data_IF_749627207199
#
_entry.id   IF_749627207199
#
_cell.length_a   1.000
_cell.length_b   1.000
_cell.length_c   1.000
_cell.angle_alpha   90.00
_cell.angle_beta   90.00
_cell.angle_gamma   90.00
#
_symmetry.space_group_name_H-M   'P 1'
#
loop_
_entity.id
_entity.type
_entity.pdbx_description
1 polymer ?
#
# COMPACT_ATOMS: atom_id res chain seq x y z
N UNK A 1 -14.50 12.92 7.32
CA UNK A 1 -14.54 11.52 7.34
C UNK A 1 -13.34 11.73 7.89
N UNK A 2 -12.98 10.60 8.90
CA UNK A 2 -11.57 10.14 9.88
C UNK A 2 -10.85 9.26 9.42
N UNK A 3 -9.63 9.75 8.79
CA UNK A 3 -8.27 9.13 8.57
C UNK A 3 -7.67 8.33 9.85
N UNK A 4 -7.09 7.16 9.51
CA UNK A 4 -6.30 6.16 10.20
C UNK A 4 -5.54 5.68 9.36
N UNK A 5 -4.12 5.89 9.83
CA UNK A 5 -3.30 5.03 8.91
C UNK A 5 -2.77 3.75 9.91
N UNK A 6 -2.90 2.77 9.04
CA UNK A 6 -2.67 1.43 9.85
C UNK A 6 -1.19 0.62 9.30
N UNK A 7 -0.07 0.34 10.03
CA UNK A 7 0.84 -0.47 9.37
C UNK A 7 1.58 -1.33 10.12
N UNK A 8 0.73 -2.94 8.99
CA UNK A 8 1.11 -3.67 9.44
C UNK A 8 2.41 -4.24 9.59
N UNK A 9 2.73 -5.09 10.58
CA UNK A 9 4.51 -5.53 10.64
C UNK A 9 3.90 -7.01 11.52
N UNK A 10 4.77 -8.09 10.59
CA UNK A 10 4.80 -9.12 11.25
C UNK A 10 6.79 -9.69 11.47
N UNK A 11 7.09 -10.12 12.77
CA UNK A 11 8.39 -10.72 12.60
C UNK A 11 9.08 -11.70 11.50
N UNK A 12 7.86 -12.16 11.09
CA UNK A 12 8.03 -14.10 10.47
C UNK A 12 8.29 -13.40 9.33
N UNK A 13 9.22 -12.88 8.49
CA UNK A 13 10.13 -12.82 7.07
C UNK A 13 10.24 -14.09 6.52
N UNK A 14 10.00 -14.77 5.31
CA UNK A 14 11.00 -15.49 5.01
C UNK A 14 12.31 -15.24 4.13
N UNK A 15 12.07 -13.76 3.72
CA UNK A 15 13.45 -13.51 3.12
C UNK A 15 13.68 -12.50 4.03
N UNK A 16 13.68 -11.85 5.01
CA UNK A 16 13.88 -11.03 5.46
C UNK A 16 13.42 -10.93 7.32
N UNK A 17 13.60 -12.33 8.25
CA UNK A 17 13.28 -11.94 10.01
C UNK A 17 13.49 -11.07 10.12
N UNK A 18 12.54 -10.55 11.14
CA UNK A 18 12.67 -9.51 11.86
C UNK A 18 12.88 -7.85 11.05
N UNK A 19 12.65 -8.35 9.64
CA UNK A 19 12.50 -6.63 9.21
C UNK A 19 12.33 -5.25 9.51
N UNK A 20 10.98 -5.09 10.16
CA UNK A 20 10.46 -4.34 11.20
C UNK A 20 11.83 -3.20 12.36
N UNK A 21 12.70 -4.32 12.63
CA UNK A 21 12.81 -3.70 13.73
C UNK A 21 14.64 -3.60 13.11
N UNK A 22 14.58 -3.83 11.40
CA UNK A 22 16.08 -3.81 11.45
C UNK A 22 16.75 -1.95 11.35
N UNK A 23 17.94 -2.13 11.63
CA UNK A 23 18.79 -0.57 11.93
C UNK A 23 18.36 0.40 10.27
N UNK A 24 17.94 1.62 10.23
CA UNK A 24 18.32 1.83 8.94
C UNK A 24 18.85 3.05 9.61
N UNK A 25 19.46 3.43 9.72
CA UNK A 25 20.23 4.80 10.06
C UNK A 25 20.27 5.68 11.24
N UNK A 26 20.55 4.65 12.52
CA UNK A 26 20.06 4.78 14.23
C UNK A 26 18.68 4.96 14.29
N UNK A 27 17.55 4.38 13.04
CA UNK A 27 15.97 3.98 13.64
C UNK A 27 15.60 2.85 13.08
N UNK A 28 14.60 2.16 13.78
CA UNK A 28 14.16 0.60 12.82
C UNK A 28 13.52 1.31 11.37
N UNK A 29 13.15 0.42 11.09
CA UNK A 29 12.50 0.50 9.38
C UNK A 29 11.37 0.55 9.90
N UNK A 30 10.40 0.19 11.11
CA UNK A 30 9.02 0.51 11.34
C UNK A 30 8.77 1.96 12.05
N UNK A 31 10.03 2.53 12.22
CA UNK A 31 10.01 4.05 13.45
C UNK A 31 9.80 4.69 12.02
N UNK A 32 10.84 4.64 10.82
CA UNK A 32 10.87 5.47 10.17
C UNK A 32 9.56 5.47 8.94
N UNK A 33 9.12 4.35 8.80
CA UNK A 33 7.55 4.08 8.45
C UNK A 33 6.39 5.36 8.98
N UNK A 34 6.45 4.71 10.75
CA UNK A 34 5.59 5.55 11.28
C UNK A 34 5.75 7.00 11.29
N UNK A 35 6.65 7.26 11.73
CA UNK A 35 7.27 8.78 11.57
C UNK A 35 6.63 9.80 10.29
N UNK A 36 6.68 9.05 9.07
CA UNK A 36 6.70 9.37 7.55
C UNK A 36 4.76 9.72 7.67
N UNK A 37 4.42 8.71 7.80
CA UNK A 37 2.58 8.44 8.25
C UNK A 37 1.96 9.39 8.99
N UNK A 38 2.71 9.81 10.07
CA UNK A 38 2.24 10.48 11.22
C UNK A 38 2.67 12.07 10.35
N UNK A 39 3.48 12.26 9.97
CA UNK A 39 3.23 13.48 9.36
C UNK A 39 2.02 14.36 8.28
N UNK A 40 1.12 13.60 7.94
CA UNK A 40 -0.01 13.79 7.41
C UNK A 40 -1.65 12.83 8.00
N UNK A 41 -1.48 12.23 8.96
CA UNK A 41 -2.55 11.71 9.82
C UNK A 41 -2.05 11.68 11.35
N UNK A 42 -2.98 11.90 12.27
CA UNK A 42 -2.87 12.23 13.00
C UNK A 42 -3.43 10.86 14.32
N UNK A 43 -4.01 9.66 13.33
CA UNK A 43 -3.60 8.75 14.27
C UNK A 43 -3.20 7.36 13.27
N UNK A 44 -1.75 7.08 13.67
CA UNK A 44 -1.06 6.11 13.22
C UNK A 44 -1.12 4.80 14.05
N UNK A 45 -1.37 3.69 13.79
CA UNK A 45 -0.99 2.63 14.26
C UNK A 45 -0.49 1.18 13.87
N UNK A 46 0.97 0.65 14.44
CA UNK A 46 1.98 -0.40 13.88
C UNK A 46 0.37 -1.86 14.39
N UNK A 47 -0.20 -2.64 13.79
CA UNK A 47 -0.84 -3.88 14.04
C UNK A 47 0.33 -4.94 13.85
N UNK A 48 0.77 -5.63 15.04
CA UNK A 48 1.75 -7.18 14.90
C UNK A 48 1.37 -8.09 15.82
N UNK A 49 2.05 -8.66 15.32
CA UNK A 49 1.85 -10.22 16.41
C UNK A 49 2.98 -10.32 17.21
N UNK A 50 3.95 -9.80 17.57
CA UNK A 50 4.97 -9.85 17.73
C UNK A 50 5.44 -9.02 18.79
N UNK A 51 5.85 -9.67 19.82
CA UNK A 51 6.05 -8.98 21.03
C UNK A 51 7.36 -7.91 21.14
N UNK A 52 8.49 -8.17 20.05
CA UNK A 52 9.18 -6.57 20.30
C UNK A 52 9.26 -5.90 19.30
N UNK A 53 8.36 -6.14 18.56
CA UNK A 53 8.04 -5.11 17.83
C UNK A 53 6.92 -4.01 18.15
N UNK A 54 6.22 -5.02 18.90
CA UNK A 54 5.17 -3.97 19.99
C UNK A 54 6.32 -2.90 21.03
N UNK A 55 7.06 -3.54 21.94
CA UNK A 55 7.70 -3.03 22.14
C UNK A 55 8.31 -1.85 21.98
N UNK A 56 8.87 -2.46 20.66
CA UNK A 56 10.40 -1.24 19.94
C UNK A 56 9.27 0.01 19.22
N UNK A 57 7.84 0.11 19.38
CA UNK A 57 6.86 1.16 18.51
C UNK A 57 6.82 1.78 19.98
N UNK A 58 6.05 1.18 21.12
CA UNK A 58 5.78 1.66 22.26
C UNK A 58 7.58 3.01 22.70
N UNK A 59 8.41 1.99 22.78
CA UNK A 59 9.69 2.70 23.14
C UNK A 59 10.08 3.69 22.67
N UNK A 60 9.51 4.80 21.07
CA UNK A 60 9.71 5.35 20.47
C UNK A 60 8.38 6.63 20.54
N UNK A 61 7.66 5.79 21.41
CA UNK A 61 6.79 6.91 21.51
C UNK A 61 5.19 6.43 20.45
N UNK A 62 5.00 5.73 19.61
CA UNK A 62 4.50 5.18 18.75
C UNK A 62 3.11 4.53 19.20
N UNK A 63 1.60 4.63 18.56
CA UNK A 63 0.86 3.42 19.01
C UNK A 63 0.79 2.19 18.25
N UNK A 64 1.25 0.98 19.47
CA UNK A 64 1.31 -0.17 18.64
C UNK A 64 -0.27 -1.10 19.12
N UNK A 65 -1.15 -1.92 17.79
CA UNK A 65 -2.14 -3.07 18.82
C UNK A 65 -1.52 -3.87 18.64
N UNK A 66 -1.24 -4.85 19.25
CA UNK A 66 -1.50 -6.58 19.07
C UNK A 66 -2.17 -7.39 18.37
N UNK A 67 -1.61 -8.40 17.07
CA UNK A 67 -3.12 -8.57 16.77
C UNK A 67 -2.87 -10.53 16.67
N UNK A 68 -3.65 -10.79 16.22
CA UNK A 68 -3.69 -12.30 15.72
C UNK A 68 -2.27 -12.97 14.77
N UNK A 69 -2.08 -14.06 15.08
CA UNK A 69 -0.38 -14.50 14.40
C UNK A 69 -1.52 -15.74 13.13
N UNK A 70 -2.61 -15.40 13.03
CA UNK A 70 -3.01 -16.35 12.50
C UNK A 70 -3.63 -15.46 10.73
N UNK A 71 -3.43 -14.20 10.78
CA UNK A 71 -3.83 -13.74 9.72
C UNK A 71 -2.60 -14.46 8.44
N UNK A 72 -3.45 -14.53 7.29
CA UNK A 72 -2.60 -15.18 6.03
C UNK A 72 -2.24 -13.32 5.13
N UNK A 73 -2.99 -12.51 5.62
CA UNK A 73 -2.51 -11.07 4.89
C UNK A 73 -2.29 -10.17 5.56
N UNK A 74 -2.01 -9.15 4.89
CA UNK A 74 -1.89 -7.53 5.62
C UNK A 74 -3.30 -7.27 5.81
N UNK A 75 -4.34 -7.23 5.23
CA UNK A 75 -5.85 -6.49 5.17
C UNK A 75 -6.36 -7.15 6.33
N UNK A 76 -6.06 -8.44 6.40
CA UNK A 76 -6.92 -8.90 7.33
C UNK A 76 -6.67 -8.63 9.17
N UNK A 77 -5.60 -8.31 9.48
CA UNK A 77 -4.22 -7.66 10.22
C UNK A 77 -4.75 -5.85 10.38
N UNK A 78 -4.98 -5.52 9.32
CA UNK A 78 -5.42 -4.05 9.97
C UNK A 78 -6.92 -3.98 9.79
N UNK A 79 -7.53 -4.85 9.63
CA UNK A 79 -9.12 -5.06 9.83
C UNK A 79 -9.05 -5.19 11.39
N UNK A 80 -8.47 -6.38 11.40
CA UNK A 80 -8.13 -6.19 13.38
C UNK A 80 -8.28 -5.27 13.76
N UNK A 81 -6.68 -4.94 13.82
CA UNK A 81 -6.38 -3.86 14.46
C UNK A 81 -7.25 -2.28 14.26
N UNK A 82 -7.92 -1.76 13.40
CA UNK A 82 -8.67 -1.08 13.21
C UNK A 82 -10.14 -1.45 14.15
N UNK A 83 -10.74 -2.60 14.32
CA UNK A 83 -11.57 -3.13 15.06
C UNK A 83 -11.14 -2.81 16.69
N UNK A 84 -9.86 -3.32 17.12
CA UNK A 84 -9.59 -2.83 18.64
C UNK A 84 -9.32 -1.85 18.56
N UNK A 85 -9.36 -0.80 18.05
CA UNK A 85 -9.27 0.67 18.04
C UNK A 85 -10.29 1.19 18.41
N UNK A 86 -11.56 0.57 17.57
CA UNK A 86 -12.95 1.49 17.41
C UNK A 86 -13.21 1.32 18.85
N UNK A 87 -13.11 -0.56 19.25
CA UNK A 87 -13.51 -0.90 20.70
C UNK A 87 -13.15 -0.10 21.87
N UNK A 88 -11.68 0.39 22.04
CA UNK A 88 -10.91 1.19 22.75
C UNK A 88 -11.49 2.33 22.69
N UNK A 89 -12.01 3.15 21.34
CA UNK A 89 -12.32 4.28 21.51
C UNK A 89 -13.99 4.61 20.75
N UNK A 90 -14.67 3.91 21.57
CA UNK A 90 -15.95 4.17 21.40
C UNK A 90 -16.98 5.80 21.28
N UNK A 91 -16.96 6.01 19.65
CA UNK A 91 -17.27 6.80 19.02
C UNK A 91 -18.76 6.10 18.42
N UNK A 92 -19.69 7.41 18.52
CA UNK A 92 -21.74 7.47 17.81
C UNK A 92 -20.87 7.54 16.37
N UNK A 93 -19.67 7.87 15.82
CA UNK A 93 -19.49 7.82 14.42
C UNK A 93 -19.56 6.78 13.40
N UNK A 94 -20.34 6.69 12.65
CA UNK A 94 -20.38 5.11 11.94
C UNK A 94 -19.33 5.01 11.46
N UNK A 95 -19.00 3.57 10.70
CA UNK A 95 -17.48 3.10 10.20
C UNK A 95 -17.85 3.58 8.69
N UNK A 96 -18.56 4.09 8.11
CA UNK A 96 -18.84 4.54 7.02
C UNK A 96 -18.07 5.98 6.78
N UNK A 97 -17.88 6.72 8.03
CA UNK A 97 -16.96 8.11 7.85
C UNK A 97 -15.33 8.10 8.33
N UNK A 98 -15.32 6.64 8.43
CA UNK A 98 -13.92 6.10 8.66
C UNK A 98 -13.26 6.12 7.36
N UNK A 99 -11.95 6.08 7.00
CA UNK A 99 -11.04 5.89 6.17
C UNK A 99 -9.70 5.14 6.56
N UNK A 100 -9.34 3.85 6.55
CA UNK A 100 -8.45 3.03 6.97
C UNK A 100 -7.09 3.08 5.80
N UNK A 101 -6.37 3.25 6.13
CA UNK A 101 -5.16 3.28 5.19
C UNK A 101 -4.39 2.36 5.25
N UNK A 102 -4.05 1.23 4.83
CA UNK A 102 -2.92 0.33 5.12
C UNK A 102 -1.79 0.79 4.46
N UNK A 103 -0.66 1.26 5.09
CA UNK A 103 1.09 1.69 4.89
C UNK A 103 1.77 0.89 5.19
N UNK A 104 2.46 -0.01 3.75
CA UNK A 104 3.23 -1.04 4.20
C UNK A 104 4.12 -0.33 4.86
N UNK A 105 4.34 -1.56 5.73
CA UNK A 105 5.65 -1.70 6.37
C UNK A 105 7.11 -1.81 6.49
N UNK A 106 7.20 -2.10 5.08
CA UNK A 106 8.72 -1.98 4.63
C UNK A 106 9.21 -0.96 3.66
N UNK A 107 7.93 0.25 3.47
CA UNK A 107 8.78 1.59 2.77
C UNK A 107 8.75 2.42 3.85
N UNK A 108 10.08 2.45 4.16
CA UNK A 108 10.64 3.40 5.33
C UNK A 108 10.89 5.11 4.70
N UNK A 109 10.48 5.10 2.67
CA UNK A 109 10.52 6.08 2.35
C UNK A 109 9.49 6.50 1.64
N UNK A 110 8.28 6.12 2.14
CA UNK A 110 7.30 6.50 1.43
C UNK A 110 7.05 7.71 1.72
N UNK A 111 6.51 8.44 0.71
CA UNK A 111 6.28 10.26 0.87
C UNK A 111 4.68 10.56 1.54
N UNK A 112 4.92 11.49 2.40
CA UNK A 112 3.49 12.11 3.01
C UNK A 112 2.55 12.89 1.86
N UNK A 113 2.65 12.84 0.65
CA UNK A 113 2.17 13.31 -0.97
C UNK A 113 1.26 11.62 -0.77
N UNK A 114 1.94 10.87 -0.70
CA UNK A 114 1.12 9.72 -1.29
C UNK A 114 0.03 9.16 -0.80
N UNK A 115 0.10 9.29 0.84
CA UNK A 115 -0.93 9.20 1.81
C UNK A 115 -1.82 10.06 1.44
N UNK A 116 -1.89 11.40 1.45
CA UNK A 116 -2.26 12.38 0.69
C UNK A 116 -3.10 12.18 -0.25
N UNK A 117 -2.35 11.60 -1.78
CA UNK A 117 -3.13 11.25 -2.52
C UNK A 117 -4.21 10.56 -2.49
N UNK A 118 -4.44 9.01 -1.85
CA UNK A 118 -4.97 8.32 -1.43
C UNK A 118 -6.39 9.30 -0.78
N UNK A 119 -5.73 9.86 0.41
CA UNK A 119 -6.63 10.79 0.95
C UNK A 119 -8.16 11.55 0.00
N UNK A 120 -7.32 12.21 -1.02
CA UNK A 120 -7.70 12.95 -1.98
C UNK A 120 -9.07 12.30 -2.97
N UNK A 121 -9.00 10.87 -2.98
CA UNK A 121 -9.40 10.33 -3.50
C UNK A 121 -10.96 9.69 -2.42
N UNK A 122 -11.34 9.99 -1.66
CA UNK A 122 -12.04 10.26 -0.54
C UNK A 122 -13.28 11.06 -1.07
N UNK A 123 -15.18 10.97 -0.97
CA UNK A 123 -15.40 9.50 -0.38
C UNK A 123 -15.33 8.67 -2.04
N UNK A 124 -14.74 7.70 -1.72
CA UNK A 124 -14.86 5.81 -2.28
C UNK A 124 -15.10 5.05 -1.54
N UNK A 125 -15.12 3.66 -1.84
CA UNK A 125 -15.13 2.45 -1.33
C UNK A 125 -13.61 2.16 -1.03
N UNK A 126 -12.86 2.32 -2.12
CA UNK A 126 -11.53 1.59 -1.95
C UNK A 126 -10.36 2.72 -2.68
N UNK A 127 -9.54 2.83 -2.32
CA UNK A 127 -8.79 3.42 -3.33
C UNK A 127 -7.13 3.34 -3.10
N UNK A 128 -6.05 2.75 -4.26
CA UNK A 128 -4.88 2.66 -4.93
C UNK A 128 -3.62 3.39 -4.93
N UNK A 129 -2.71 3.76 -5.36
CA UNK A 129 -1.59 3.89 -6.08
C UNK A 129 -1.42 3.83 -7.05
N UNK A 130 -0.94 4.20 -8.28
CA UNK A 130 -0.06 3.94 -9.38
C UNK A 130 0.81 5.12 -9.82
N UNK A 131 1.84 4.11 -10.00
CA UNK A 131 3.15 5.24 -10.74
C UNK A 131 2.87 4.67 -12.62
N UNK A 132 3.08 5.99 -13.38
CA UNK A 132 3.22 5.68 -14.70
C UNK A 132 4.34 5.39 -14.88
N UNK A 133 4.54 4.25 -15.99
CA UNK A 133 5.80 3.87 -16.61
C UNK A 133 5.85 5.18 -17.55
N UNK A 134 7.41 5.51 -17.57
CA UNK A 134 7.94 6.62 -18.67
C UNK A 134 8.71 6.30 -19.44
N UNK A 135 8.96 6.52 -20.91
CA UNK A 135 10.14 6.58 -21.54
C UNK A 135 11.43 6.28 -20.97
N UNK A 136 11.68 6.41 -20.29
CA UNK A 136 13.35 6.17 -19.67
C UNK A 136 13.20 5.34 -18.80
N UNK A 137 11.96 4.48 -18.60
CA UNK A 137 11.99 2.90 -18.25
C UNK A 137 12.45 2.04 -18.90
N UNK A 138 12.79 0.85 -18.53
CA UNK A 138 13.47 -0.10 -19.53
C UNK A 138 12.46 -0.80 -19.94
N UNK A 139 12.25 -1.69 -20.68
CA UNK A 139 11.61 -2.95 -21.64
C UNK A 139 11.02 -3.96 -20.51
N UNK A 140 12.74 -4.39 -19.83
CA UNK A 140 12.42 -5.82 -18.55
C UNK A 140 11.80 -4.92 -17.67
N UNK A 141 11.78 -3.70 -17.25
CA UNK A 141 11.05 -3.36 -15.77
C UNK A 141 9.42 -3.13 -16.58
N UNK A 142 9.16 -2.91 -17.50
CA UNK A 142 7.50 -3.18 -17.76
C UNK A 142 7.31 -4.42 -18.09
N UNK A 143 8.14 -5.69 -18.85
CA UNK A 143 8.04 -7.18 -18.66
C UNK A 143 8.05 -7.85 -17.56
N UNK A 144 8.66 -7.36 -15.89
CA UNK A 144 8.86 -7.81 -15.09
C UNK A 144 7.44 -8.29 -14.48
N UNK A 145 7.37 -9.35 -13.87
CA UNK A 145 6.20 -10.06 -13.35
C UNK A 145 5.69 -9.66 -11.81
N UNK A 146 7.06 -8.70 -11.68
CA UNK A 146 6.57 -8.78 -10.02
C UNK A 146 6.65 -7.23 -9.83
N UNK A 147 6.18 -6.20 -10.84
CA UNK A 147 6.00 -5.40 -11.35
C UNK A 147 4.49 -5.44 -11.57
N UNK A 148 3.43 -5.25 -11.04
CA UNK A 148 1.99 -5.58 -11.32
C UNK A 148 1.52 -4.45 -11.87
N UNK A 149 1.20 -4.57 -13.56
CA UNK A 149 0.76 -3.71 -14.40
C UNK A 149 -0.94 -3.22 -14.17
N UNK A 150 -1.54 -2.28 -13.96
CA UNK A 150 -3.24 -2.11 -14.14
C UNK A 150 -3.45 -0.76 -14.82
N UNK A 151 -4.70 -1.57 -15.87
CA UNK A 151 -5.31 -1.08 -16.90
C UNK A 151 -6.67 -0.04 -16.16
N UNK A 152 -6.68 1.06 -16.76
CA UNK A 152 -7.46 1.98 -15.92
C UNK A 152 -8.47 2.60 -16.54
N UNK A 153 -9.42 2.99 -16.64
CA UNK A 153 -10.57 3.24 -17.16
C UNK A 153 -10.50 5.02 -16.54
N UNK A 154 -10.24 5.99 -17.43
CA UNK A 154 -9.57 7.37 -17.06
C UNK A 154 -11.10 7.95 -17.04
N UNK A 155 -11.06 8.66 -16.00
CA UNK A 155 -12.40 9.49 -15.44
C UNK A 155 -12.53 11.14 -16.15
N UNK A 156 -13.52 11.47 -17.16
CA UNK A 156 -12.76 12.61 -17.48
C UNK A 156 -13.59 14.15 -16.32
N UNK A 157 -13.80 13.98 -15.32
CA UNK A 157 -14.52 14.81 -14.13
C UNK A 157 -13.63 13.90 -13.19
N UNK A 158 -12.52 13.61 -12.28
CA UNK A 158 -12.09 13.80 -11.44
C UNK A 158 -12.43 14.98 -10.15
N UNK A 159 -13.08 14.79 -8.86
CA UNK A 159 -13.12 16.19 -8.16
C UNK A 159 -11.92 16.23 -7.18
N UNK A 160 -10.72 15.17 -7.35
CA UNK A 160 -9.25 15.41 -6.93
C UNK A 160 -8.31 15.53 -8.43
N UNK A 161 -7.51 16.30 -8.48
CA UNK A 161 -5.97 16.09 -9.40
C UNK A 161 -5.86 15.12 -8.95
N UNK A 162 -5.26 14.27 -8.00
CA UNK A 162 -4.78 13.50 -7.85
C UNK A 162 -5.21 11.68 -8.43
N UNK A 163 -6.82 11.91 -8.18
CA UNK A 163 -7.73 10.85 -8.87
C UNK A 163 -7.74 10.40 -10.15
N UNK A 164 -7.09 9.41 -11.23
CA UNK A 164 -6.86 9.68 -12.56
C UNK A 164 -8.44 8.62 -13.06
N UNK A 165 -9.08 8.19 -12.48
CA UNK A 165 -10.08 7.08 -12.58
C UNK A 165 -10.30 6.01 -11.67
N UNK A 166 -10.62 4.89 -12.44
CA UNK A 166 -10.96 3.15 -11.91
C UNK A 166 -10.23 2.33 -12.01
N UNK A 167 -9.24 1.26 -11.72
CA UNK A 167 -8.99 0.30 -12.47
C UNK A 167 -10.05 -1.32 -12.34
N UNK A 168 -9.48 -1.10 -13.90
CA UNK A 168 -10.53 -2.13 -14.95
C UNK A 168 -9.60 -3.80 -14.09
N UNK A 169 -8.45 -3.80 -14.15
CA UNK A 169 -7.58 -5.09 -14.26
C UNK A 169 -6.17 -4.78 -13.49
N UNK A 170 -5.51 -6.07 -12.85
CA UNK A 170 -4.33 -5.74 -12.31
C UNK A 170 -3.86 -7.38 -12.84
N UNK A 171 -2.78 -7.35 -13.52
CA UNK A 171 -2.12 -8.46 -14.19
C UNK A 171 -0.46 -8.36 -13.46
N UNK A 172 0.02 -9.27 -13.71
CA UNK A 172 1.52 -9.61 -13.49
C UNK A 172 1.97 -9.50 -14.79
N UNK A 173 1.05 -9.68 -16.14
CA UNK A 173 1.17 -9.59 -17.32
C UNK A 173 1.26 -8.56 -17.54
N UNK A 174 1.97 -7.80 -19.13
CA UNK A 174 1.61 -6.09 -19.65
C UNK A 174 -0.01 -6.13 -20.01
N UNK A 175 -0.52 -5.29 -19.55
CA UNK A 175 -1.96 -4.62 -20.06
C UNK A 175 -1.70 -3.13 -19.91
N UNK A 176 -2.42 -2.59 -21.17
CA UNK A 176 -3.32 -2.81 -21.79
C UNK A 176 -1.84 -3.21 -23.15
N UNK A 177 -2.42 -4.71 -23.33
CA UNK A 177 -1.41 -4.64 -24.99
C UNK A 177 -1.21 -3.99 -25.67
N UNK A 178 -0.50 -3.41 -26.72
CA UNK A 178 -0.33 -2.68 -27.99
C UNK A 178 -0.01 -3.86 -29.07
N UNK A 179 -1.16 -3.64 -30.11
CA UNK A 179 -1.39 -4.53 -31.26
C UNK A 179 -0.93 -3.95 -32.25
N UNK A 180 -0.04 -4.60 -32.73
CA UNK A 180 1.41 -4.03 -33.97
C UNK A 180 2.13 -2.85 -33.75
N UNK A 181 2.92 -3.50 -32.81
CA UNK A 181 3.75 -2.85 -32.14
C UNK A 181 4.53 -3.53 -31.30
N UNK A 182 6.31 -3.56 -32.08
CA UNK A 182 7.45 -4.15 -31.26
C UNK A 182 7.35 -3.66 -29.80
N UNK A 183 7.60 -4.66 -29.20
CA UNK A 183 7.95 -4.71 -27.59
C UNK A 183 8.28 -3.35 -27.03
N UNK A 184 9.76 -3.26 -27.71
CA UNK A 184 10.64 -2.00 -27.49
C UNK A 184 10.12 -0.46 -27.95
N UNK A 185 8.71 -0.50 -28.79
CA UNK A 185 8.29 0.75 -29.19
C UNK A 185 7.37 1.20 -27.59
N UNK A 186 6.89 -0.21 -26.89
CA UNK A 186 5.55 0.09 -26.15
C UNK A 186 5.72 1.30 -24.69
N UNK A 187 7.01 1.54 -24.40
CA UNK A 187 7.28 2.29 -23.36
C UNK A 187 6.88 4.37 -24.46
N UNK A 188 7.65 4.29 -25.32
CA UNK A 188 7.47 5.73 -26.40
C UNK A 188 5.87 6.05 -26.63
N UNK A 189 5.22 4.84 -27.29
CA UNK A 189 4.14 4.87 -27.46
C UNK A 189 2.64 4.54 -26.45
N UNK A 190 2.62 4.01 -25.60
CA UNK A 190 1.96 3.71 -24.74
C UNK A 190 1.41 3.94 -23.53
N UNK A 191 0.71 4.46 -22.46
CA UNK A 191 0.62 4.70 -21.54
C UNK A 191 0.76 3.29 -20.41
N UNK A 192 1.17 3.09 -19.70
CA UNK A 192 1.55 2.04 -18.66
C UNK A 192 1.70 2.41 -17.07
N UNK A 193 0.91 1.69 -16.41
CA UNK A 193 1.21 1.95 -14.98
C UNK A 193 1.52 1.06 -14.22
N UNK A 194 2.11 1.47 -13.27
CA UNK A 194 2.79 0.23 -12.11
C UNK A 194 1.81 0.60 -10.84
N UNK A 195 1.46 -0.89 -10.42
CA UNK A 195 0.67 -0.64 -8.79
C UNK A 195 1.55 -0.10 -8.08
N UNK A 196 1.26 0.67 -7.34
CA UNK A 196 1.81 0.85 -5.55
C UNK A 196 0.92 0.08 -4.52
N UNK A 197 1.53 -0.91 -3.89
CA UNK A 197 0.91 -1.64 -3.17
C UNK A 197 0.13 -1.04 -1.59
N UNK A 198 0.22 -0.16 -1.79
CA UNK A 198 -0.60 0.89 -0.74
C UNK A 198 -2.21 1.18 -0.82
N UNK A 199 -2.98 0.57 0.37
CA UNK A 199 -4.26 0.98 -0.10
C UNK A 199 -5.08 2.17 1.08
N UNK A 200 -6.26 2.49 0.45
CA UNK A 200 -7.02 3.31 1.61
C UNK A 200 -8.61 3.01 1.38
N UNK A 201 -9.33 2.40 2.20
CA UNK A 201 -10.38 1.79 2.31
C UNK A 201 -11.79 2.42 2.90
N UNK A 202 -12.50 2.97 3.01
CA UNK A 202 -13.82 2.87 3.62
C UNK A 202 -13.98 1.83 4.89
N UNK A 203 -14.29 2.43 6.23
CA UNK A 203 -14.12 1.11 7.34
C UNK A 203 -15.32 0.17 7.31
N UNK A 204 -16.63 0.37 6.64
CA UNK A 204 -17.16 -0.31 6.18
C UNK A 204 -17.19 -1.53 5.06
N UNK A 205 -16.59 -0.98 3.99
CA UNK A 205 -15.80 -1.88 2.56
C UNK A 205 -14.73 -2.67 3.35
N UNK A 206 -13.98 -2.07 4.47
CA UNK A 206 -12.74 -2.97 4.64
C UNK A 206 -13.23 -4.34 5.23
N UNK A 207 -14.64 -4.45 5.98
CA UNK A 207 -15.06 -5.34 6.77
C UNK A 207 -15.63 -6.46 6.14
N UNK A 208 -16.18 -5.49 4.72
CA UNK A 208 -16.73 -6.57 3.81
C UNK A 208 -15.66 -7.34 2.90
N UNK A 209 -14.26 -6.66 2.85
CA UNK A 209 -13.06 -7.60 1.85
C UNK A 209 -12.70 -8.30 2.87
N UNK A 210 -12.53 -8.47 3.78
CA UNK A 210 -11.95 -9.64 4.35
C UNK A 210 -12.99 -10.55 5.28
N UNK A 211 -14.01 -10.49 4.45
CA UNK A 211 -15.15 -11.61 4.72
C UNK A 211 -15.21 -12.28 2.72
N UNK A 212 -14.84 -11.74 2.22
CA UNK A 212 -14.59 -12.10 0.80
C UNK A 212 -14.24 -13.45 0.99
N UNK A 213 -14.59 -14.78 0.11
CA UNK A 213 -13.79 -15.97 -0.01
C UNK A 213 -12.44 -15.91 -1.03
N UNK A 214 -11.71 -16.42 -1.09
CA UNK A 214 -10.73 -15.81 -2.26
C UNK A 214 -11.37 -16.72 -3.20
N UNK A 215 -10.82 -16.00 -4.70
CA UNK A 215 -11.72 -16.23 -6.30
C UNK A 215 -10.51 -16.21 -7.09
N UNK A 216 -11.12 -16.87 -8.23
CA UNK A 216 -10.17 -17.51 -9.22
C UNK A 216 -9.11 -17.04 -9.94
N UNK A 217 -9.71 -15.45 -9.72
CA UNK A 217 -8.33 -14.46 -10.78
C UNK A 217 -7.31 -13.96 -9.36
N UNK A 218 -7.75 -13.88 -8.40
CA UNK A 218 -6.75 -13.49 -7.34
C UNK A 218 -6.35 -14.64 -7.23
N UNK A 219 -6.18 -16.02 -7.07
CA UNK A 219 -5.79 -17.05 -6.67
C UNK A 219 -4.43 -17.32 -8.29
N UNK A 220 -4.81 -16.94 -9.62
CA UNK A 220 -3.92 -17.04 -10.54
C UNK A 220 -3.05 -16.22 -10.76
N UNK A 221 -3.57 -14.84 -10.45
CA UNK A 221 -2.12 -13.55 -10.57
C UNK A 221 -1.59 -13.95 -9.01
N UNK A 222 -2.23 -14.50 -7.90
CA UNK A 222 -1.18 -14.03 -6.50
C UNK A 222 -1.88 -12.56 -6.28
N UNK A 223 -2.75 -12.26 -6.38
CA UNK A 223 -2.96 -10.39 -6.63
C UNK A 223 -4.56 -9.95 -5.26
N UNK A 224 -4.50 -10.15 -4.55
CA UNK A 224 -5.63 -10.14 -3.58
C UNK A 224 -6.48 -8.93 -3.99
N UNK A 225 -6.35 -7.69 -4.39
CA UNK A 225 -7.58 -6.87 -5.43
C UNK A 225 -8.11 -7.41 -6.46
N UNK A 226 -7.87 -8.78 -6.83
CA UNK A 226 -8.64 -9.45 -7.96
C UNK A 226 -9.93 -9.50 -7.33
N UNK A 227 -9.85 -10.14 -6.18
CA UNK A 227 -11.31 -10.82 -5.14
C UNK A 227 -12.07 -9.66 -5.08
N UNK A 228 -11.55 -8.24 -4.88
CA UNK A 228 -12.67 -7.14 -4.78
C UNK A 228 -13.12 -6.95 -6.17
N UNK A 229 -12.36 -6.61 -6.85
CA UNK A 229 -12.94 -6.55 -8.41
C UNK A 229 -14.03 -7.67 -8.78
N UNK A 230 -13.59 -8.67 -8.58
CA UNK A 230 -14.51 -10.20 -8.79
C UNK A 230 -16.16 -10.30 -8.54
N UNK A 231 -16.01 -9.09 -7.06
CA UNK A 231 -17.39 -9.11 -6.36
C UNK A 231 -18.17 -7.89 -6.50
N UNK A 232 -17.69 -6.98 -7.59
CA UNK A 232 -18.06 -5.71 -7.84
C UNK A 232 -17.91 -4.94 -7.55
N UNK A 233 -16.67 -4.68 -6.30
CA UNK A 233 -16.18 -3.78 -5.90
C UNK A 233 -15.56 -2.06 -6.66
N UNK A 234 -15.40 -0.98 -6.79
CA UNK A 234 -14.75 0.01 -7.96
C UNK A 234 -13.39 0.26 -6.73
N UNK A 235 -12.04 -0.16 -7.21
CA UNK A 235 -10.77 0.95 -6.77
C UNK A 235 -10.73 1.59 -7.86
N UNK A 236 -10.28 2.69 -6.87
CA UNK A 236 -10.32 4.08 -7.54
C UNK A 236 -8.74 4.43 -7.89
N UNK A 237 -8.00 5.04 -8.51
CA UNK A 237 -6.68 5.24 -8.43
C UNK A 237 -6.14 6.54 -8.99
N UNK A 238 -5.35 7.12 -7.56
CA UNK A 238 -4.71 7.79 -7.64
C UNK A 238 -2.91 7.71 -8.04
N UNK A 239 -2.30 8.82 -8.75
CA UNK A 239 -1.19 8.85 -9.21
C UNK A 239 -0.43 9.44 -8.30
N UNK A 240 0.85 8.49 -8.29
CA UNK A 240 2.06 9.22 -7.89
C UNK A 240 3.22 9.59 -9.04
N UNK A 241 4.06 10.31 -8.64
CA UNK A 241 5.38 10.53 -9.62
C UNK A 241 6.55 10.28 -8.46
N UNK A 242 6.19 9.94 -7.31
CA UNK A 242 6.93 9.50 -6.21
C UNK A 242 7.33 8.22 -6.29
N UNK A 243 8.74 7.51 -5.98
CA UNK A 243 9.61 6.44 -5.63
C UNK A 243 9.57 5.66 -4.49
N UNK A 244 9.24 4.64 -4.02
CA UNK A 244 9.82 4.16 -2.68
C UNK A 244 10.59 3.42 -3.09
N UNK A 245 10.98 3.02 -1.99
CA UNK A 245 12.27 2.13 -1.96
C UNK A 245 11.76 1.15 -0.69
N UNK A 246 11.40 -0.13 -1.21
CA UNK A 246 10.65 -1.12 -0.21
C UNK A 246 11.84 -1.93 0.02
N UNK A 247 12.07 -2.48 1.36
CA UNK A 247 13.19 -3.23 2.30
C UNK A 247 12.43 -4.77 2.04
N UNK A 248 13.11 -5.61 0.80
CA UNK A 248 12.40 -7.29 1.45
C UNK A 248 13.62 -7.84 1.40
N UNK A 249 14.81 -7.66 1.59
CA UNK A 249 16.20 -8.11 1.51
C UNK A 249 16.80 -7.53 1.92
N UNK A 250 18.00 -7.85 2.93
CA UNK A 250 19.15 -7.49 3.54
C UNK A 250 19.85 -6.84 2.53
N UNK A 251 19.90 -6.98 0.84
CA UNK A 251 20.32 -6.06 0.27
C UNK A 251 19.71 -5.04 -0.27
N UNK A 252 18.51 -4.74 -0.09
CA UNK A 252 17.64 -3.77 0.02
C UNK A 252 17.71 -2.82 1.27
N UNK A 253 17.99 -3.51 2.45
CA UNK A 253 18.48 -2.19 3.56
C UNK A 253 19.84 -1.66 3.20
N UNK A 254 20.32 -2.67 2.24
CA UNK A 254 22.09 -2.06 2.32
C UNK A 254 21.65 -0.89 1.30
N UNK A 255 20.94 -0.68 0.59
CA UNK A 255 20.41 -0.02 -0.95
C UNK A 255 19.78 1.43 0.00
N UNK A 256 19.20 0.94 0.55
CA UNK A 256 18.13 2.15 1.69
C UNK A 256 19.11 3.23 2.50
N UNK A 257 19.95 2.63 3.11
CA UNK A 257 21.16 2.68 4.10
C UNK A 257 22.19 3.55 3.18
N UNK A 258 22.09 3.65 1.82
CA UNK A 258 22.89 4.13 1.02
C UNK A 258 22.37 5.27 0.54
N UNK A 259 20.83 5.42 0.17
CA UNK A 259 20.02 6.27 -0.17
C UNK A 259 19.87 7.42 0.65
N UNK A 260 19.34 6.74 1.98
CA UNK A 260 19.45 7.71 3.48
C UNK A 260 20.79 8.83 3.65
N UNK A 261 22.01 8.41 3.40
CA UNK A 261 23.22 8.78 3.42
C UNK A 261 23.42 10.06 2.40
N UNK A 262 22.19 9.74 1.18
CA UNK A 262 21.99 10.90 0.23
C UNK A 262 21.55 12.41 0.02
N UNK A 263 20.38 11.69 1.16
CA UNK A 263 19.15 12.68 1.59
C UNK A 263 20.07 13.63 2.95
N UNK A 264 20.90 12.98 3.72
CA UNK A 264 21.44 13.62 4.37
C UNK A 264 22.70 14.77 4.01
N UNK A 265 23.36 14.65 3.29
CA UNK A 265 24.26 15.75 2.64
C UNK A 265 23.88 16.46 1.64
#
# INVERSE_FOLDING_TARGET
MHYIGIIPARYASTRFPGKPLADLGGKTVIQRVYEQASKVLDVVIVATDDERIFDCVIAFGGTAIMTSTHHSCGTDRVYEAYRKFRENNASLVPDSDYVVINVQGDEPFIQPQQIQALIDCFPTDIATLVHPFSAADSVDDLLNPNYVKVAIAKQSISTSPSTIGRALYFSRSVIPYMRGLETNQWLQQGQFYRHIGMYAYRADVLHKITHLQPSALEQTESLEQLRWLENGLTIHVALTDQHSIGIDTPEDLQKATLYLSTLNS
#
